data_IF_279266144405
#
_entry.id   IF_279266144405
#
_cell.length_a   1.000
_cell.length_b   1.000
_cell.length_c   1.000
_cell.angle_alpha   90.00
_cell.angle_beta   90.00
_cell.angle_gamma   90.00
#
_symmetry.space_group_name_H-M   'P 1'
#
loop_
_entity.id
_entity.type
_entity.pdbx_description
1 polymer ?
#
# COMPACT_ATOMS: atom_id res chain seq x y z
N UNK A 1 -3.16 16.50 1.32
CA UNK A 1 -2.47 15.30 1.05
C UNK A 1 -3.15 15.42 -0.97
N UNK A 2 -4.38 16.25 -1.08
CA UNK A 2 -5.59 15.87 -2.44
C UNK A 2 -4.42 17.11 -2.79
N UNK A 3 -4.91 18.19 -2.69
CA UNK A 3 -4.31 19.26 -3.20
C UNK A 3 -2.26 19.40 -3.30
N UNK A 4 -2.02 18.99 -2.64
CA UNK A 4 -0.55 18.76 -2.83
C UNK A 4 -0.11 17.27 -3.76
N UNK A 5 -0.97 16.67 -3.39
CA UNK A 5 -0.30 15.29 -5.07
C UNK A 5 -0.78 15.76 -6.20
N UNK A 6 -1.81 16.65 -6.32
CA UNK A 6 -2.49 16.84 -7.49
C UNK A 6 -1.53 18.17 -8.05
N UNK A 7 -1.18 18.98 -7.25
CA UNK A 7 -0.22 20.10 -7.67
C UNK A 7 1.38 19.07 -8.11
N UNK A 8 1.92 18.25 -7.32
CA UNK A 8 3.05 17.67 -7.52
C UNK A 8 2.92 16.52 -8.86
N UNK A 9 2.20 15.58 -8.86
CA UNK A 9 1.62 14.81 -10.12
C UNK A 9 0.94 15.00 -10.81
N UNK A 10 -0.56 15.85 -10.83
CA UNK A 10 -1.86 15.66 -11.16
C UNK A 10 -1.09 17.24 -12.32
N UNK A 11 -0.31 18.00 -12.53
CA UNK A 11 -0.07 18.80 -13.12
C UNK A 11 -0.08 18.71 -15.02
N UNK A 12 0.66 17.74 -14.87
CA UNK A 12 1.41 16.89 -15.74
C UNK A 12 0.81 15.76 -16.71
N UNK A 13 -0.52 15.30 -15.96
CA UNK A 13 -1.01 14.12 -16.68
C UNK A 13 -1.28 14.11 -17.91
N UNK A 14 -2.03 14.96 -18.85
CA UNK A 14 -2.37 15.51 -20.17
C UNK A 14 -1.22 15.12 -20.94
N UNK A 15 -0.08 14.93 -20.40
CA UNK A 15 1.48 15.35 -21.17
C UNK A 15 2.12 13.95 -21.09
N UNK A 16 1.81 12.96 -20.52
CA UNK A 16 1.91 11.80 -20.22
C UNK A 16 1.71 10.45 -21.03
N UNK A 17 2.30 9.49 -20.42
CA UNK A 17 2.02 8.61 -21.92
C UNK A 17 2.24 7.09 -20.92
N UNK A 18 1.97 5.89 -21.48
CA UNK A 18 2.69 4.41 -21.09
C UNK A 18 4.15 4.51 -21.21
N UNK A 19 4.88 4.30 -20.16
CA UNK A 19 6.36 3.76 -20.01
C UNK A 19 6.61 2.67 -19.19
N UNK A 20 7.33 1.90 -19.85
CA UNK A 20 8.18 0.79 -19.33
C UNK A 20 7.22 -0.55 -19.44
N UNK A 21 6.78 -0.72 -18.57
CA UNK A 21 5.57 -1.78 -18.07
C UNK A 21 4.36 -1.65 -18.30
N UNK A 22 3.76 -0.56 -18.17
CA UNK A 22 2.60 0.29 -18.75
C UNK A 22 2.35 -0.08 -20.16
N UNK A 23 3.55 -0.64 -20.72
CA UNK A 23 3.20 -0.52 -22.20
C UNK A 23 3.18 -2.15 -22.45
N UNK A 24 3.82 -3.08 -22.01
CA UNK A 24 3.51 -4.53 -21.80
C UNK A 24 2.82 -5.27 -21.43
N UNK A 25 2.10 -4.35 -20.69
CA UNK A 25 0.86 -5.23 -20.12
C UNK A 25 -0.30 -4.62 -20.90
N UNK A 26 -0.44 -3.38 -21.40
CA UNK A 26 -1.45 -2.71 -22.53
C UNK A 26 -1.29 -3.59 -23.64
N UNK A 27 -0.04 -3.79 -24.18
CA UNK A 27 0.18 -4.93 -25.50
C UNK A 27 -0.54 -6.09 -25.17
N UNK A 28 -0.29 -6.62 -24.19
CA UNK A 28 -0.37 -8.05 -23.95
C UNK A 28 -1.81 -8.01 -23.53
N UNK A 29 -2.65 -7.42 -23.21
CA UNK A 29 -4.26 -7.12 -23.14
C UNK A 29 -4.92 -6.90 -24.32
N UNK A 30 -4.54 -6.08 -25.02
CA UNK A 30 -4.90 -5.65 -26.51
C UNK A 30 -4.60 -6.90 -27.00
N UNK A 31 -3.43 -7.82 -26.99
CA UNK A 31 -2.98 -9.24 -28.42
C UNK A 31 -3.90 -10.37 -27.38
N UNK A 32 -4.36 -10.24 -26.32
CA UNK A 32 -4.63 -11.88 -25.67
C UNK A 32 -6.21 -11.46 -24.46
N UNK A 33 -6.15 -10.24 -24.28
CA UNK A 33 -7.34 -10.18 -23.73
C UNK A 33 -6.91 -10.02 -22.24
N UNK A 34 -8.00 -10.36 -21.25
CA UNK A 34 -7.88 -10.43 -20.13
C UNK A 34 -7.29 -11.84 -19.29
N UNK A 35 -7.67 -13.32 -20.17
CA UNK A 35 -6.98 -14.31 -20.27
C UNK A 35 -5.97 -14.36 -20.22
N UNK A 36 -5.41 -13.70 -21.60
CA UNK A 36 -3.58 -13.44 -21.32
C UNK A 36 -3.09 -12.76 -20.19
N UNK A 37 -3.51 -11.74 -19.69
CA UNK A 37 -2.53 -11.18 -18.79
C UNK A 37 -2.82 -11.61 -17.55
N UNK A 38 -3.67 -12.46 -17.11
CA UNK A 38 -3.70 -13.52 -16.11
C UNK A 38 -2.49 -14.54 -16.26
N UNK A 39 -2.96 -15.47 -17.44
CA UNK A 39 -1.64 -15.93 -18.01
C UNK A 39 -0.16 -15.81 -17.96
N UNK A 40 0.33 -14.53 -17.70
CA UNK A 40 1.34 -13.48 -18.13
C UNK A 40 1.79 -13.53 -16.65
N UNK A 41 0.55 -13.51 -15.66
CA UNK A 41 1.33 -13.68 -14.48
C UNK A 41 1.18 -14.85 -13.48
N UNK A 42 0.31 -15.76 -14.06
CA UNK A 42 0.51 -16.89 -13.10
C UNK A 42 1.38 -17.67 -12.80
N UNK A 43 2.36 -17.68 -13.44
CA UNK A 43 3.25 -18.70 -12.92
C UNK A 43 4.45 -18.04 -11.70
N UNK A 44 4.24 -16.10 -11.39
CA UNK A 44 4.83 -15.67 -10.81
C UNK A 44 4.19 -14.87 -9.75
N UNK A 45 3.01 -14.42 -9.69
CA UNK A 45 2.20 -13.37 -9.27
C UNK A 45 1.04 -13.20 -9.84
N UNK A 46 -0.20 -14.67 -9.50
CA UNK A 46 -1.38 -15.14 -9.34
C UNK A 46 -2.08 -13.68 -9.06
N UNK A 47 -2.28 -13.73 -8.18
CA UNK A 47 -3.00 -12.54 -7.51
C UNK A 47 -2.40 -10.71 -8.39
N UNK A 48 -1.49 -11.09 -8.77
CA UNK A 48 -1.28 -9.52 -9.91
C UNK A 48 -2.00 -9.78 -10.86
N UNK A 49 -2.04 -10.62 -11.51
CA UNK A 49 -3.06 -11.30 -13.07
C UNK A 49 -4.56 -10.52 -12.06
N UNK A 50 -5.16 -11.25 -11.31
CA UNK A 50 -6.50 -10.98 -10.94
C UNK A 50 -7.07 -9.36 -10.77
N UNK A 51 -6.29 -8.58 -10.44
CA UNK A 51 -6.35 -6.87 -9.95
C UNK A 51 -6.06 -6.55 -11.49
N UNK A 52 -5.26 -7.03 -12.27
CA UNK A 52 -5.47 -6.60 -13.71
C UNK A 52 -6.28 -6.85 -14.36
N UNK A 53 -7.02 -7.98 -14.30
CA UNK A 53 -7.65 -8.32 -15.19
C UNK A 53 -9.51 -7.29 -14.61
N UNK A 54 -9.28 -7.06 -13.38
CA UNK A 54 -10.31 -5.75 -12.92
C UNK A 54 -10.07 -4.46 -13.33
N UNK A 55 -9.20 -4.02 -13.62
CA UNK A 55 -8.86 -2.82 -13.92
C UNK A 55 -8.39 -2.54 -15.43
N UNK A 56 -8.25 -3.40 -16.19
CA UNK A 56 -7.89 -3.13 -17.20
C UNK A 56 -8.75 -2.92 -18.38
N UNK A 57 -9.93 -3.57 -18.09
CA UNK A 57 -11.21 -3.55 -18.77
C UNK A 57 -11.77 -2.17 -18.67
N UNK A 58 -11.74 -1.64 -17.32
CA UNK A 58 -12.41 -0.78 -17.11
C UNK A 58 -11.61 0.90 -17.94
N UNK A 59 -10.25 0.95 -17.94
CA UNK A 59 -9.73 2.16 -18.55
C UNK A 59 -8.83 1.73 -19.74
N UNK A 60 -8.78 0.43 -20.06
CA UNK A 60 -8.67 0.40 -21.63
C UNK A 60 -7.08 0.99 -21.86
N UNK A 61 -6.69 1.71 -22.95
CA UNK A 61 -5.71 1.79 -23.39
C UNK A 61 -5.83 3.23 -23.61
N UNK A 62 -6.97 3.80 -22.63
CA UNK A 62 -6.80 5.64 -22.18
C UNK A 62 -6.12 5.67 -21.04
N UNK A 63 -5.20 6.23 -21.37
CA UNK A 63 -3.53 7.08 -21.11
C UNK A 63 -3.93 7.76 -19.73
N UNK A 64 -5.14 8.74 -20.19
CA UNK A 64 -5.30 9.60 -19.07
C UNK A 64 -6.15 9.31 -17.70
N UNK A 65 -6.82 8.08 -18.17
CA UNK A 65 -7.57 7.04 -17.09
C UNK A 65 -6.66 6.42 -15.86
N UNK A 66 -5.84 6.15 -16.58
CA UNK A 66 -4.44 5.42 -15.81
C UNK A 66 -3.73 6.62 -15.30
N UNK A 67 -3.51 7.54 -15.91
CA UNK A 67 -2.39 8.60 -15.18
C UNK A 67 -3.36 8.85 -13.65
N UNK A 68 -4.58 9.17 -14.29
CA UNK A 68 -5.16 9.87 -12.79
C UNK A 68 -5.78 8.75 -11.80
N UNK A 69 -5.61 7.45 -12.29
CA UNK A 69 -5.66 6.48 -11.30
C UNK A 69 -4.38 6.13 -10.42
N UNK A 70 -3.48 6.19 -11.17
CA UNK A 70 -2.11 6.36 -10.25
C UNK A 70 -1.96 7.16 -9.43
N UNK A 71 -2.28 8.63 -10.04
CA UNK A 71 -2.63 9.75 -8.61
C UNK A 71 -3.86 9.38 -7.45
N UNK A 72 -4.65 8.53 -8.32
CA UNK A 72 -5.97 8.70 -6.93
C UNK A 72 -5.42 7.56 -6.29
N UNK A 73 -4.65 6.17 -6.76
CA UNK A 73 -4.09 5.18 -5.59
C UNK A 73 -3.07 6.09 -4.83
N UNK A 74 -2.18 6.55 -5.37
CA UNK A 74 -1.18 7.34 -4.56
C UNK A 74 -1.84 8.04 -3.17
N UNK A 75 -2.68 8.74 -3.06
CA UNK A 75 -3.51 9.79 -2.53
C UNK A 75 -3.93 8.53 -1.74
N UNK A 76 -4.31 7.86 -2.15
CA UNK A 76 -5.02 6.42 -1.13
C UNK A 76 -4.13 6.04 -0.18
N UNK A 77 -2.92 5.78 -0.59
CA UNK A 77 -1.66 5.48 -0.30
C UNK A 77 -1.06 6.23 1.22
N UNK A 78 -1.42 7.53 0.56
CA UNK A 78 -0.89 9.16 1.37
C UNK A 78 -1.67 8.90 2.32
N UNK A 79 -3.17 8.78 2.33
CA UNK A 79 -4.10 9.26 3.77
C UNK A 79 -4.15 7.80 4.19
N UNK A 80 -3.81 6.24 3.86
CA UNK A 80 -3.15 5.61 4.88
C UNK A 80 -2.35 5.42 5.46
N UNK A 81 -1.39 6.27 5.12
CA UNK A 81 -0.12 6.68 5.97
C UNK A 81 -0.32 7.57 6.93
N UNK A 82 -0.92 8.42 6.36
CA UNK A 82 -1.41 9.55 7.90
C UNK A 82 -2.29 9.16 8.33
N UNK A 83 -3.40 8.26 8.37
CA UNK A 83 -4.06 7.58 9.54
C UNK A 83 -3.29 6.50 10.38
N UNK A 84 -2.15 5.80 9.42
CA UNK A 84 -1.53 5.67 10.45
C UNK A 84 -0.43 6.43 11.48
N UNK A 85 -0.36 7.28 11.05
CA UNK A 85 0.51 8.66 12.38
C UNK A 85 -0.15 8.71 12.90
N UNK A 86 -1.12 9.18 12.24
CA UNK A 86 -2.22 9.55 13.42
C UNK A 86 -2.88 8.98 14.94
N UNK A 87 -2.59 7.52 14.18
CA UNK A 87 -2.93 6.41 15.52
C UNK A 87 -1.49 6.41 16.28
N UNK A 88 -0.09 6.53 15.74
CA UNK A 88 0.92 6.58 16.39
C UNK A 88 0.97 7.74 17.58
N UNK A 89 0.70 8.81 16.73
CA UNK A 89 1.20 10.25 17.29
C UNK A 89 -0.08 10.82 17.65
N UNK A 90 -0.99 10.43 18.44
CA UNK A 90 -2.54 11.24 18.41
C UNK A 90 -2.49 12.53 19.12
N UNK A 91 -1.58 12.93 19.90
CA UNK A 91 -0.78 14.37 20.36
C UNK A 91 -0.03 14.94 19.35
N UNK A 92 0.37 14.51 18.31
CA UNK A 92 1.20 15.27 17.61
C UNK A 92 0.77 16.20 16.25
N UNK A 93 -0.68 16.47 16.21
CA UNK A 93 -0.51 16.72 14.56
C UNK A 93 -0.16 17.21 13.62
N UNK A 94 0.79 18.52 14.05
CA UNK A 94 1.61 18.88 13.19
C UNK A 94 2.59 18.03 12.83
N UNK A 95 3.12 17.17 13.59
CA UNK A 95 4.53 16.12 13.37
C UNK A 95 3.43 14.91 12.33
N UNK A 96 2.50 14.85 12.35
CA UNK A 96 2.24 13.57 11.63
C UNK A 96 1.39 14.22 9.90
N UNK A 97 0.49 15.65 10.28
CA UNK A 97 0.47 15.92 8.79
C UNK A 97 2.09 16.16 8.31
N UNK A 98 2.99 16.43 8.68
CA UNK A 98 4.26 16.89 7.96
C UNK A 98 4.89 15.60 7.19
N UNK A 99 4.64 14.88 8.00
CA UNK A 99 5.63 13.49 8.02
C UNK A 99 4.44 12.32 6.91
N UNK A 100 3.22 12.80 5.99
CA UNK A 100 2.55 12.44 5.54
C UNK A 100 2.10 13.27 4.35
N UNK A 101 2.72 14.52 4.43
CA UNK A 101 3.02 15.01 3.24
C UNK A 101 4.31 14.66 2.38
N UNK A 102 5.01 14.85 3.31
CA UNK A 102 7.30 14.48 2.96
C UNK A 102 6.30 12.80 2.54
N UNK A 103 5.51 12.02 2.77
CA UNK A 103 5.40 10.74 2.17
C UNK A 103 4.92 11.10 0.51
N UNK A 104 3.73 11.51 0.90
CA UNK A 104 3.19 12.31 -0.21
C UNK A 104 3.47 12.72 -1.42
N UNK A 105 4.77 13.44 -1.41
CA UNK A 105 5.71 13.74 -2.32
C UNK A 105 7.01 13.88 -2.46
N UNK A 106 7.48 12.80 -1.39
CA UNK A 106 8.69 12.28 -1.60
C UNK A 106 9.25 11.86 -2.70
N UNK A 107 10.63 12.67 -3.18
CA UNK A 107 11.24 13.41 -4.50
C UNK A 107 12.06 11.62 -4.95
N UNK A 108 12.31 11.27 -3.82
CA UNK A 108 13.24 9.69 -4.17
C UNK A 108 12.12 8.76 -5.37
N UNK A 109 11.16 8.72 -5.28
CA UNK A 109 9.99 7.60 -5.82
C UNK A 109 9.63 8.52 -7.35
N UNK A 110 10.25 8.12 -8.37
CA UNK A 110 10.20 8.88 -10.10
C UNK A 110 9.39 8.09 -10.86
N UNK A 111 9.16 6.83 -10.49
CA UNK A 111 8.04 5.60 -11.19
C UNK A 111 6.59 6.15 -10.79
N UNK A 112 6.05 7.53 -10.57
CA UNK A 112 4.40 7.67 -10.64
C UNK A 112 4.25 7.54 -12.19
N UNK A 113 5.46 8.07 -13.13
CA UNK A 113 4.61 7.89 -14.31
C UNK A 113 4.22 6.83 -15.24
N UNK A 114 4.70 5.69 -14.40
CA UNK A 114 4.52 4.28 -15.04
C UNK A 114 3.11 3.81 -14.49
N UNK A 115 1.90 4.86 -14.10
CA UNK A 115 0.53 4.58 -13.66
C UNK A 115 -0.14 3.34 -13.74
N UNK A 116 -0.13 2.37 -14.71
CA UNK A 116 -0.69 1.14 -14.76
C UNK A 116 -0.01 0.54 -14.27
N UNK A 117 1.28 0.18 -13.74
CA UNK A 117 1.91 -0.24 -13.31
C UNK A 117 2.03 -0.22 -11.60
N UNK A 118 2.49 1.30 -11.81
CA UNK A 118 2.14 1.40 -9.63
C UNK A 118 0.97 2.01 -9.52
N UNK A 119 0.15 2.39 -10.02
CA UNK A 119 -1.46 2.71 -9.62
C UNK A 119 -1.39 1.36 -8.34
N UNK A 120 -1.02 0.04 -9.23
CA UNK A 120 -1.60 -1.34 -8.17
C UNK A 120 -0.71 -1.08 -6.97
N UNK A 121 0.54 -1.04 -7.56
CA UNK A 121 1.40 -1.22 -6.40
C UNK A 121 0.78 0.38 -5.19
N UNK A 122 0.32 1.07 -5.44
CA UNK A 122 -0.08 1.88 -4.67
C UNK A 122 -1.32 1.21 -4.04
N UNK A 123 -2.16 0.49 -4.52
CA UNK A 123 -3.10 0.14 -3.70
C UNK A 123 -2.28 -1.00 -3.26
N UNK A 124 -1.89 -2.07 -3.23
CA UNK A 124 -1.09 -3.00 -2.18
C UNK A 124 -0.21 -2.95 -1.08
N UNK A 125 0.17 -0.97 -1.66
CA UNK A 125 0.83 -0.63 -0.47
C UNK A 125 -0.38 0.22 0.48
N UNK A 126 -1.38 0.70 -0.35
CA UNK A 126 -2.42 1.02 0.88
C UNK A 126 -3.10 0.05 1.65
N UNK A 127 -3.08 -1.05 1.15
CA UNK A 127 -3.59 -2.04 1.92
C UNK A 127 -2.23 -2.71 3.18
N UNK A 128 -1.04 -2.43 2.94
CA UNK A 128 -0.35 -2.95 3.82
C UNK A 128 0.09 -1.98 5.21
N UNK A 129 -0.44 -0.46 4.82
CA UNK A 129 -0.78 0.65 5.82
C UNK A 129 -1.92 0.42 6.37
N UNK A 130 -2.89 -0.39 5.58
CA UNK A 130 -4.15 -0.11 6.66
C UNK A 130 -4.01 -1.46 7.37
N UNK A 131 -3.15 -2.24 7.01
CA UNK A 131 -3.05 -3.87 7.54
C UNK A 131 -2.58 -3.48 9.51
N UNK A 132 -1.04 -2.07 9.10
CA UNK A 132 -0.93 -1.97 10.08
C UNK A 132 -1.52 -1.41 10.94
N UNK A 133 -2.31 0.29 10.48
CA UNK A 133 -2.95 0.65 11.07
C UNK A 133 -4.19 0.14 12.08
N UNK A 134 -4.80 -0.90 11.50
CA UNK A 134 -5.68 -2.18 12.64
C UNK A 134 -5.22 -2.67 13.39
N UNK A 135 -3.69 -3.02 13.19
CA UNK A 135 -2.57 -3.56 14.09
C UNK A 135 -2.45 -2.72 15.41
N UNK A 136 -2.27 -1.50 14.63
CA UNK A 136 -2.64 -0.25 15.96
C UNK A 136 -3.62 -0.47 17.02
N UNK A 137 -5.03 -0.36 15.94
CA UNK A 137 -5.92 -0.41 16.65
C UNK A 137 -6.54 -1.72 17.37
N UNK A 138 -6.03 -2.83 17.27
CA UNK A 138 -6.29 -3.97 18.15
C UNK A 138 -5.32 -3.94 19.26
N UNK A 139 -4.44 -3.00 19.58
CA UNK A 139 -3.30 -2.66 20.76
C UNK A 139 -4.18 -1.97 21.30
N UNK A 140 -4.77 -0.56 20.50
CA UNK A 140 -5.37 0.50 21.66
C UNK A 140 -6.55 -0.21 22.20
N UNK A 141 -7.52 -1.19 21.65
CA UNK A 141 -8.98 -1.24 21.63
C UNK A 141 -9.24 -3.24 21.94
N UNK A 142 -8.74 -2.93 23.07
CA UNK A 142 -9.24 -4.22 24.03
C UNK A 142 -10.26 -5.10 23.48
N UNK A 143 -11.28 -4.10 23.78
CA UNK A 143 -12.83 -4.72 23.51
C UNK A 143 -12.76 -5.81 22.13
N UNK A 144 -12.64 -4.65 21.27
CA UNK A 144 -12.44 -4.88 19.60
C UNK A 144 -11.35 -5.78 18.99
N UNK A 145 -10.25 -6.23 19.80
CA UNK A 145 -9.04 -6.55 19.70
C UNK A 145 -9.12 -8.12 18.22
N UNK A 146 -10.22 -8.75 18.10
CA UNK A 146 -10.35 -9.74 17.66
C UNK A 146 -10.62 -9.22 16.29
N UNK A 147 -11.67 -8.13 16.19
CA UNK A 147 -11.85 -7.66 15.38
C UNK A 147 -10.80 -7.15 14.10
N UNK A 148 -10.34 -6.08 14.81
CA UNK A 148 -9.04 -5.57 14.34
C UNK A 148 -8.17 -6.14 13.82
N UNK A 149 -7.85 -7.48 14.68
CA UNK A 149 -6.48 -8.19 14.52
C UNK A 149 -7.00 -9.30 13.06
N UNK A 150 -8.62 -9.71 12.79
CA UNK A 150 -8.88 -10.60 11.82
C UNK A 150 -8.89 -9.85 10.26
N UNK A 151 -9.37 -8.67 10.64
CA UNK A 151 -8.91 -6.98 9.29
C UNK A 151 -7.83 -6.83 9.07
N UNK A 152 -6.82 -6.84 10.04
CA UNK A 152 -5.32 -6.40 9.77
C UNK A 152 -4.57 -7.62 9.14
N UNK A 153 -5.05 -9.25 9.35
CA UNK A 153 -4.55 -10.76 8.94
C UNK A 153 -4.77 -10.93 7.65
N UNK A 154 -5.91 -10.04 7.83
CA UNK A 154 -6.79 -10.11 5.64
C UNK A 154 -6.14 -9.31 5.09
N UNK A 155 -5.68 -8.00 5.52
CA UNK A 155 -5.50 -7.23 4.55
C UNK A 155 -3.87 -7.68 4.98
N UNK A 156 -2.96 -7.73 5.82
CA UNK A 156 -1.74 -8.69 5.23
C UNK A 156 -1.24 -9.83 4.59
N UNK A 157 -2.76 -10.74 4.14
CA UNK A 157 -2.45 -11.79 3.69
C UNK A 157 -2.45 -11.12 2.12
N UNK A 158 -3.81 -10.11 1.75
CA UNK A 158 -3.79 -9.68 0.29
C UNK A 158 -2.34 -9.03 -0.13
N UNK A 159 -1.90 -8.43 0.79
CA UNK A 159 -0.40 -7.91 1.06
C UNK A 159 0.74 -8.26 0.03
N UNK A 160 0.36 -9.32 0.90
CA UNK A 160 1.95 -10.87 0.96
C UNK A 160 1.87 -11.39 -0.46
N UNK A 161 0.22 -12.54 -0.62
CA UNK A 161 -0.29 -12.84 -1.59
C UNK A 161 -0.47 -11.46 -3.20
N UNK A 162 0.14 -10.46 -2.89
CA UNK A 162 -0.12 -9.47 -4.04
C UNK A 162 1.61 -9.29 -4.66
N UNK A 163 2.49 -9.48 -3.69
CA UNK A 163 4.28 -9.05 -3.78
C UNK A 163 4.84 -9.41 -3.18
N UNK A 164 5.82 -10.36 -2.92
CA UNK A 164 6.94 -10.87 -1.80
C UNK A 164 7.57 -9.81 -1.94
N UNK A 165 7.94 -8.72 -2.70
CA UNK A 165 8.67 -7.01 -2.11
C UNK A 165 8.11 -6.49 -0.39
N UNK A 166 6.94 -6.42 -0.24
CA UNK A 166 6.78 -6.30 0.37
C UNK A 166 6.50 -7.24 1.75
N UNK A 167 7.13 -8.49 1.83
CA UNK A 167 7.90 -9.28 2.82
C UNK A 167 9.09 -8.50 4.01
N UNK A 168 10.06 -8.16 3.44
CA UNK A 168 10.68 -7.47 4.68
C UNK A 168 10.13 -5.76 5.13
N UNK A 169 8.80 -5.25 4.46
CA UNK A 169 8.13 -4.86 5.46
C UNK A 169 7.31 -5.42 6.17
N UNK A 170 7.08 -6.17 6.23
CA UNK A 170 6.12 -7.16 7.86
C UNK A 170 7.00 -6.53 9.01
N UNK A 171 8.50 -6.38 8.81
CA UNK A 171 9.26 -6.38 9.96
C UNK A 171 9.48 -4.44 10.28
N UNK A 172 8.18 -3.88 9.59
CA UNK A 172 7.74 -2.82 10.44
C UNK A 172 6.67 -3.36 11.27
N UNK A 173 5.60 -3.88 10.99
CA UNK A 173 4.85 -4.26 12.19
C UNK A 173 5.40 -4.92 13.07
N UNK A 174 6.20 -6.08 12.75
CA UNK A 174 7.19 -5.68 14.56
C UNK A 174 7.37 -5.02 15.37
N UNK A 175 8.51 -4.03 14.53
CA UNK A 175 8.69 -2.56 15.28
C UNK A 175 7.61 -2.15 15.88
N UNK A 176 6.77 -1.74 14.73
CA UNK A 176 5.69 -1.18 16.04
C UNK A 176 4.94 -1.44 17.07
N UNK A 177 4.57 -3.04 16.79
CA UNK A 177 3.85 -3.96 18.35
C UNK A 177 5.52 -3.79 19.04
N UNK A 178 6.59 -3.78 18.93
CA UNK A 178 7.44 -3.15 19.84
C UNK A 178 7.89 -1.76 20.26
N UNK A 179 7.49 -1.05 19.78
CA UNK A 179 6.79 0.13 19.70
C UNK A 179 5.95 0.86 20.72
N UNK A 180 4.31 0.22 20.50
CA UNK A 180 3.54 -0.03 21.05
C UNK A 180 3.42 -0.19 22.49
N UNK A 181 4.39 -1.04 22.97
CA UNK A 181 4.65 -1.92 24.60
C UNK A 181 5.37 0.08 25.02
N UNK A 182 4.23 0.24 26.13
CA UNK A 182 4.87 1.02 27.40
C UNK A 182 5.22 0.57 28.58
N UNK A 183 5.21 -0.89 29.18
CA UNK A 183 5.46 -1.11 29.99
C UNK A 183 7.12 -0.96 30.06
N UNK A 184 7.38 -0.83 31.72
CA UNK A 184 9.23 -0.72 31.85
C UNK A 184 9.30 -2.41 31.90
N UNK A 185 9.50 -2.96 30.72
CA UNK A 185 10.15 -4.38 30.82
C UNK A 185 11.53 -4.49 30.37
N UNK A 186 12.13 -5.57 30.04
CA UNK A 186 13.61 -5.48 29.93
C UNK A 186 13.61 -5.68 27.80
N UNK A 187 14.83 -5.16 27.58
CA UNK A 187 14.34 -5.19 26.13
C UNK A 187 14.29 -6.66 25.20
N UNK A 188 15.01 -7.63 25.93
CA UNK A 188 14.90 -9.23 25.19
C UNK A 188 13.30 -9.39 25.43
N UNK A 189 12.60 -9.24 26.77
CA UNK A 189 11.50 -9.25 26.83
C UNK A 189 10.22 -8.85 26.06
N UNK A 190 10.98 -7.37 25.80
CA UNK A 190 9.98 -6.70 24.63
C UNK A 190 9.79 -7.25 23.78
N UNK A 191 11.16 -7.47 22.93
CA UNK A 191 11.23 -7.64 21.69
C UNK A 191 11.03 -9.48 21.59
N UNK A 192 10.51 -10.37 22.44
CA UNK A 192 10.33 -11.37 22.47
C UNK A 192 8.64 -11.63 22.61
N UNK A 193 8.25 -10.51 23.50
CA UNK A 193 6.49 -10.32 22.93
C UNK A 193 6.09 -9.79 21.69
N UNK A 194 6.44 -9.02 21.33
CA UNK A 194 6.59 -8.15 19.74
C UNK A 194 6.41 -9.19 19.02
N UNK A 195 7.15 -10.38 19.22
CA UNK A 195 7.36 -11.68 18.09
C UNK A 195 6.42 -12.56 18.38
N UNK A 196 6.26 -13.10 19.54
CA UNK A 196 4.94 -13.40 19.69
C UNK A 196 3.60 -13.17 19.20
N UNK A 197 3.20 -11.78 19.45
CA UNK A 197 2.32 -11.08 18.96
C UNK A 197 2.57 -10.86 17.37
N UNK A 198 3.37 -10.73 16.84
CA UNK A 198 3.66 -10.54 15.55
C UNK A 198 3.31 -12.06 14.42
N UNK A 199 3.48 -12.93 15.17
CA UNK A 199 3.71 -14.80 14.63
C UNK A 199 1.74 -14.93 14.16
N UNK A 200 1.27 -14.41 14.33
CA UNK A 200 -0.12 -14.61 13.90
C UNK A 200 -0.54 -14.25 12.52
N UNK A 201 0.20 -12.91 12.10
CA UNK A 201 0.05 -12.35 11.37
C UNK A 201 0.89 -12.71 10.01
N UNK A 202 1.86 -13.87 10.08
CA UNK A 202 2.89 -14.32 9.37
C UNK A 202 2.15 -15.89 9.21
#
# INVERSE_FOLDING_TARGET
>A
MVAISVLAYGLLLPWLSFYIDDWTFNWVYQTFGSAGLFSYFSTNRPFWGFLYQVTLPIFQDNILAWQIFGLVTRILASLSFYWLVCLLWPKKSGLTLTAALLFAVYPGFLLQPIALCFGHIWIVYSVFLLSNSFTVLAWQNPQRRIIYTVIAVVLSLLNVLSMEYFLPLEMLRYALLFYLQNEPQTFFKRAWYAFKTWLPYF
#
